data_IF_987833382216
#
_entry.id   IF_987833382216
#
_cell.length_a   1.000
_cell.length_b   1.000
_cell.length_c   1.000
_cell.angle_alpha   90.00
_cell.angle_beta   90.00
_cell.angle_gamma   90.00
#
_symmetry.space_group_name_H-M   'P 1'
#
loop_
_entity.id
_entity.type
_entity.pdbx_description
1 polymer ?
#
# COMPACT_ATOMS: atom_id res chain seq x y z
N UNK A 1 -23.99 8.95 -16.83
CA UNK A 1 -24.50 7.49 -18.13
C UNK A 1 -23.54 6.41 -17.82
N UNK A 2 -24.21 5.57 -17.97
CA UNK A 2 -24.01 3.93 -17.99
C UNK A 2 -24.06 3.08 -16.28
N UNK A 3 -25.27 2.43 -16.00
CA UNK A 3 -25.04 1.07 -15.41
C UNK A 3 -26.30 0.49 -15.61
N UNK A 4 -25.88 -0.31 -16.42
CA UNK A 4 -26.59 -1.59 -17.12
C UNK A 4 -26.42 -2.57 -17.40
N UNK A 5 -25.62 -3.50 -16.08
CA UNK A 5 -25.06 -4.77 -16.85
C UNK A 5 -26.25 -5.90 -16.78
N UNK A 6 -26.77 -6.56 -17.87
CA UNK A 6 -27.07 -7.78 -17.91
C UNK A 6 -27.09 -8.82 -17.70
N UNK A 7 -27.99 -9.75 -16.38
CA UNK A 7 -28.02 -10.87 -15.89
C UNK A 7 -26.80 -11.78 -16.60
N UNK A 8 -27.01 -11.88 -18.40
CA UNK A 8 -25.83 -12.63 -18.77
C UNK A 8 -24.49 -12.26 -18.55
N UNK A 9 -23.93 -10.90 -18.21
CA UNK A 9 -23.09 -10.66 -17.38
C UNK A 9 -22.30 -11.65 -16.66
N UNK A 10 -23.66 -11.51 -15.54
CA UNK A 10 -22.90 -11.99 -14.52
C UNK A 10 -22.99 -13.51 -14.38
N UNK A 11 -23.43 -14.48 -14.89
CA UNK A 11 -23.50 -15.57 -15.32
C UNK A 11 -22.08 -15.79 -16.17
N UNK A 12 -21.23 -15.48 -17.35
CA UNK A 12 -19.82 -15.13 -17.84
C UNK A 12 -18.89 -14.27 -16.63
N UNK A 13 -19.18 -13.66 -16.00
CA UNK A 13 -18.37 -13.60 -14.73
C UNK A 13 -17.87 -14.46 -13.72
N UNK A 14 -19.33 -15.45 -13.06
CA UNK A 14 -19.64 -16.40 -12.41
C UNK A 14 -19.26 -17.96 -12.83
N UNK A 15 -18.89 -17.84 -14.05
CA UNK A 15 -17.78 -18.94 -15.03
C UNK A 15 -16.32 -18.61 -14.96
N UNK A 16 -16.29 -17.40 -15.14
CA UNK A 16 -15.18 -17.07 -15.15
C UNK A 16 -14.21 -17.04 -13.64
N UNK A 17 -15.04 -16.91 -12.55
CA UNK A 17 -14.48 -16.84 -11.37
C UNK A 17 -13.83 -18.35 -11.24
N UNK A 18 -14.77 -19.59 -11.50
CA UNK A 18 -14.56 -20.83 -11.29
C UNK A 18 -13.49 -21.35 -11.83
N UNK A 19 -12.80 -21.02 -12.76
CA UNK A 19 -11.85 -20.80 -13.67
C UNK A 19 -10.15 -20.32 -13.26
N UNK A 20 -10.86 -19.18 -12.69
CA UNK A 20 -9.50 -18.59 -11.31
C UNK A 20 -9.02 -19.19 -10.32
N UNK A 21 -9.71 -19.86 -9.80
CA UNK A 21 -9.51 -20.58 -8.22
C UNK A 21 -8.39 -21.77 -8.20
N UNK A 22 -7.97 -22.33 -9.75
CA UNK A 22 -7.52 -23.52 -9.55
C UNK A 22 -6.65 -24.16 -10.37
N UNK A 23 -5.94 -22.49 -11.10
CA UNK A 23 -4.95 -22.26 -11.92
C UNK A 23 -3.54 -22.97 -10.90
N UNK A 24 -3.27 -23.47 -11.38
CA UNK A 24 -1.28 -24.04 -10.44
C UNK A 24 -1.34 -23.15 -10.89
N UNK A 25 0.52 -22.66 -9.97
CA UNK A 25 1.00 -21.38 -9.87
C UNK A 25 1.44 -21.84 -11.65
N UNK A 26 1.15 -20.68 -12.70
CA UNK A 26 2.25 -19.83 -13.58
C UNK A 26 4.26 -20.59 -13.39
N UNK A 27 4.37 -21.91 -14.05
CA UNK A 27 6.11 -21.83 -13.91
C UNK A 27 6.37 -20.80 -14.90
N UNK A 28 7.08 -19.66 -14.53
CA UNK A 28 8.06 -18.63 -15.62
C UNK A 28 9.53 -18.98 -15.72
N UNK A 29 10.14 -19.24 -17.07
CA UNK A 29 11.48 -19.65 -17.24
C UNK A 29 11.64 -18.28 -18.06
N UNK A 30 13.58 -18.20 -17.34
CA UNK A 30 13.64 -16.67 -17.29
C UNK A 30 15.58 -17.44 -18.13
N UNK A 31 16.43 -16.85 -18.74
CA UNK A 31 17.85 -17.70 -18.51
C UNK A 31 18.31 -16.33 -18.30
N UNK A 32 18.03 -15.22 -17.66
CA UNK A 32 19.33 -14.53 -16.46
C UNK A 32 18.52 -14.04 -15.43
N UNK A 33 19.06 -13.49 -14.31
CA UNK A 33 18.89 -12.80 -13.39
C UNK A 33 18.32 -11.20 -13.57
N UNK A 34 18.99 -10.73 -14.65
CA UNK A 34 18.30 -9.27 -14.97
C UNK A 34 16.99 -8.74 -15.42
N UNK A 35 16.43 -10.14 -15.71
CA UNK A 35 14.77 -9.99 -15.86
C UNK A 35 13.85 -10.36 -14.34
N UNK A 36 14.34 -10.37 -13.52
CA UNK A 36 13.71 -11.07 -12.39
C UNK A 36 13.16 -10.13 -11.53
N UNK A 37 13.60 -8.49 -11.29
CA UNK A 37 13.26 -7.27 -11.26
C UNK A 37 11.80 -7.45 -11.87
N UNK A 38 11.78 -7.05 -13.36
CA UNK A 38 10.37 -7.25 -14.20
C UNK A 38 9.36 -7.97 -13.97
N UNK A 39 10.54 -9.47 -14.20
CA UNK A 39 8.87 -10.45 -14.02
C UNK A 39 8.45 -9.80 -12.65
N UNK A 40 9.03 -9.90 -11.52
CA UNK A 40 8.36 -9.42 -10.00
C UNK A 40 7.51 -8.61 -10.03
N UNK A 41 7.71 -7.59 -10.69
CA UNK A 41 7.38 -6.00 -11.01
C UNK A 41 5.53 -6.59 -11.64
N UNK A 42 6.12 -7.14 -12.64
CA UNK A 42 4.72 -8.02 -13.56
C UNK A 42 3.64 -8.55 -12.98
N UNK A 43 4.33 -9.38 -12.22
CA UNK A 43 3.67 -10.81 -11.18
C UNK A 43 2.50 -9.70 -9.57
N UNK A 44 3.21 -8.78 -9.10
CA UNK A 44 3.08 -7.93 -8.16
C UNK A 44 2.21 -6.80 -8.55
N UNK A 45 1.99 -6.07 -9.93
CA UNK A 45 1.19 -5.11 -10.60
C UNK A 45 0.04 -6.39 -11.09
N UNK A 46 -0.37 -7.39 -11.14
CA UNK A 46 -1.35 -8.65 -11.28
C UNK A 46 -1.91 -9.31 -10.04
N UNK A 47 -1.15 -8.94 -8.86
CA UNK A 47 -1.43 -9.37 -7.93
C UNK A 47 -1.25 -11.24 -7.89
N UNK A 48 -0.72 -11.28 -8.16
CA UNK A 48 0.07 -12.95 -8.12
C UNK A 48 0.54 -12.82 -6.98
N UNK A 49 0.00 -13.88 -5.96
CA UNK A 49 0.53 -14.33 -4.84
C UNK A 49 1.14 -15.40 -4.44
N UNK A 50 1.48 -16.14 -5.64
CA UNK A 50 2.32 -17.56 -5.82
C UNK A 50 3.60 -17.47 -7.06
N UNK A 51 4.32 -16.75 -7.21
CA UNK A 51 5.18 -16.84 -8.21
C UNK A 51 6.18 -18.06 -8.27
N UNK A 52 6.70 -18.72 -9.38
CA UNK A 52 7.46 -19.75 -9.17
C UNK A 52 8.21 -19.75 -10.76
N UNK A 53 9.43 -19.46 -10.37
CA UNK A 53 10.18 -19.16 -11.15
C UNK A 53 11.89 -20.17 -11.62
N UNK A 54 12.07 -20.45 -12.93
CA UNK A 54 12.97 -21.29 -13.21
C UNK A 54 13.84 -20.46 -13.73
N UNK A 55 15.19 -20.91 -13.90
CA UNK A 55 15.97 -20.34 -15.04
C UNK A 55 17.87 -21.31 -14.64
N UNK A 56 18.67 -20.66 -15.24
CA UNK A 56 19.94 -20.96 -15.31
C UNK A 56 20.46 -20.17 -15.25
N UNK A 57 20.92 -19.83 -13.81
CA UNK A 57 21.85 -18.79 -12.97
C UNK A 57 21.96 -18.65 -11.81
N UNK A 58 22.94 -18.29 -11.15
CA UNK A 58 22.85 -18.23 -9.77
C UNK A 58 22.29 -16.68 -8.93
N UNK A 59 21.36 -17.28 -8.01
CA UNK A 59 20.88 -16.18 -7.20
C UNK A 59 20.54 -16.50 -6.17
N UNK A 60 20.73 -15.60 -5.02
CA UNK A 60 20.77 -15.55 -3.61
C UNK A 60 19.03 -15.20 -3.31
N UNK A 61 19.24 -15.82 -1.83
CA UNK A 61 17.29 -15.51 -1.17
C UNK A 61 17.55 -13.71 -1.11
N UNK A 62 18.22 -13.37 -0.58
CA UNK A 62 19.19 -11.85 -0.14
C UNK A 62 18.94 -11.44 -1.11
N UNK A 63 19.59 -11.62 -2.44
CA UNK A 63 19.23 -10.45 -3.58
C UNK A 63 17.67 -10.40 -4.05
N UNK A 64 17.16 -11.44 -3.83
CA UNK A 64 15.61 -11.32 -4.58
C UNK A 64 14.83 -10.54 -3.58
N UNK A 65 14.40 -10.98 -2.00
CA UNK A 65 14.57 -9.74 -0.81
C UNK A 65 14.93 -8.65 -1.11
N UNK A 66 15.99 -8.35 -1.37
CA UNK A 66 16.16 -6.64 -1.72
C UNK A 66 15.30 -6.02 -3.13
N UNK A 67 15.58 -7.23 -4.41
CA UNK A 67 14.61 -6.16 -5.37
C UNK A 67 13.09 -5.89 -4.48
N UNK A 68 12.58 -7.06 -3.71
CA UNK A 68 11.36 -6.56 -3.09
C UNK A 68 11.20 -5.69 -2.35
N UNK A 69 12.43 -5.20 -1.73
CA UNK A 69 12.37 -4.22 -0.55
C UNK A 69 12.85 -2.83 -0.96
N UNK A 70 12.55 -2.76 -2.42
CA UNK A 70 12.90 -1.50 -3.30
C UNK A 70 11.70 -0.54 -3.44
N UNK A 71 11.72 0.36 -2.38
CA UNK A 71 10.37 0.72 -2.00
C UNK A 71 10.16 2.02 -3.23
N UNK A 72 11.06 2.35 -4.27
CA UNK A 72 10.77 2.93 -5.63
C UNK A 72 10.05 2.10 -6.43
N UNK A 73 9.95 1.08 -6.51
CA UNK A 73 9.52 -0.18 -7.36
C UNK A 73 8.19 -0.53 -6.60
N UNK A 74 8.79 -1.44 -5.28
CA UNK A 74 7.31 -2.33 -4.63
C UNK A 74 7.02 -1.02 -3.60
N UNK A 75 6.54 -0.13 -3.76
CA UNK A 75 5.55 0.89 -2.62
C UNK A 75 5.06 0.54 -1.16
N UNK A 76 4.36 -0.59 -1.48
CA UNK A 76 3.88 -0.79 -0.29
C UNK A 76 4.71 -1.97 0.61
N UNK A 77 4.63 -1.79 1.88
CA UNK A 77 5.01 -2.82 2.80
C UNK A 77 4.27 -4.13 2.90
N UNK A 78 4.17 -4.87 1.39
CA UNK A 78 3.80 -6.26 1.49
C UNK A 78 4.30 -7.29 2.08
N UNK A 79 3.99 -8.40 2.92
CA UNK A 79 4.81 -9.79 3.16
C UNK A 79 5.24 -10.55 2.07
N UNK A 80 6.34 -11.59 1.92
CA UNK A 80 6.72 -12.00 1.42
C UNK A 80 7.59 -13.35 1.91
N UNK A 81 7.44 -14.20 1.31
CA UNK A 81 8.57 -15.64 1.94
C UNK A 81 9.24 -15.86 0.73
N UNK A 82 10.25 -15.96 0.29
CA UNK A 82 11.24 -16.74 -0.69
C UNK A 82 12.14 -17.82 -0.22
N UNK A 83 11.86 -18.81 -0.85
CA UNK A 83 12.69 -20.22 -1.26
C UNK A 83 13.23 -20.38 -2.53
N UNK A 84 14.45 -20.53 -2.36
CA UNK A 84 15.13 -21.02 -3.66
C UNK A 84 15.71 -22.07 -3.29
N UNK A 85 15.74 -23.30 -4.64
CA UNK A 85 16.95 -24.53 -4.78
C UNK A 85 17.15 -24.57 -6.14
N UNK A 86 18.46 -25.34 -5.87
CA UNK A 86 19.58 -25.76 -6.74
C UNK A 86 19.63 -26.91 -6.68
N UNK A 87 19.47 -27.40 -8.49
CA UNK A 87 19.82 -29.08 -8.83
C UNK A 87 19.99 -28.89 -10.24
N UNK A 88 21.28 -29.28 -10.21
CA UNK A 88 21.95 -29.47 -11.75
C UNK A 88 21.62 -27.95 -12.82
N UNK A 89 22.66 -27.06 -12.07
CA UNK A 89 23.00 -25.89 -12.61
C UNK A 89 21.23 -24.96 -12.68
N UNK A 90 20.60 -25.92 -12.29
CA UNK A 90 18.59 -25.16 -12.43
C UNK A 90 18.60 -24.02 -11.45
N UNK A 91 18.31 -22.91 -11.05
CA UNK A 91 17.81 -22.05 -9.74
C UNK A 91 16.04 -22.39 -10.26
N UNK A 92 15.72 -22.92 -9.31
CA UNK A 92 14.04 -22.71 -8.71
C UNK A 92 13.90 -21.60 -7.93
N UNK A 93 13.30 -20.20 -7.80
CA UNK A 93 12.55 -19.29 -6.99
C UNK A 93 11.25 -19.65 -6.42
N UNK A 94 10.50 -19.96 -5.67
CA UNK A 94 9.57 -20.04 -4.95
C UNK A 94 9.11 -18.55 -4.28
N UNK A 95 7.85 -17.65 -4.58
CA UNK A 95 7.60 -16.31 -3.89
C UNK A 95 6.57 -16.09 -3.60
N UNK A 96 6.11 -16.49 -2.28
CA UNK A 96 4.76 -15.99 -1.96
C UNK A 96 4.26 -15.03 -1.34
N UNK A 97 3.72 -13.95 -2.48
CA UNK A 97 3.71 -12.39 -1.89
C UNK A 97 2.56 -12.43 -0.78
N UNK A 98 1.68 -11.93 0.37
CA UNK A 98 0.81 -11.55 0.89
C UNK A 98 0.61 -9.70 0.91
N UNK A 99 -0.25 -9.52 0.18
CA UNK A 99 -0.51 -8.74 0.06
C UNK A 99 -1.25 -7.76 0.77
N UNK A 100 -0.96 -6.66 1.23
CA UNK A 100 -1.63 -5.94 2.09
C UNK A 100 -3.13 -5.69 1.56
N UNK A 101 -4.42 -5.27 2.26
CA UNK A 101 -5.63 -4.50 1.93
C UNK A 101 -5.53 -3.49 1.25
N UNK A 102 -4.44 -1.97 1.36
CA UNK A 102 -4.42 -1.10 0.78
C UNK A 102 -4.07 -1.70 -0.78
N UNK A 103 -2.65 -1.94 -0.69
CA UNK A 103 -2.26 -2.48 -1.91
C UNK A 103 -3.07 -2.94 -2.99
N UNK A 104 -4.12 -3.90 -2.43
CA UNK A 104 -4.48 -4.38 -3.47
C UNK A 104 -6.17 -3.94 -3.97
N UNK A 105 -6.44 -2.64 -2.99
CA UNK A 105 -7.37 -1.71 -3.49
C UNK A 105 -6.81 -0.93 -4.03
N UNK A 106 -5.89 0.39 -3.82
CA UNK A 106 -4.91 0.67 -5.00
C UNK A 106 -4.64 -0.05 -6.14
N UNK A 107 -4.39 -1.37 -6.65
CA UNK A 107 -4.29 -1.87 -7.78
C UNK A 107 -5.09 -2.68 -8.40
N UNK A 108 -6.36 -2.40 -7.96
CA UNK A 108 -7.88 -1.79 -8.50
C UNK A 108 -8.31 -0.91 -8.91
N UNK A 109 -8.15 0.20 -8.26
CA UNK A 109 -8.06 1.30 -9.23
C UNK A 109 -7.29 1.53 -10.38
N UNK A 110 -6.43 1.16 -10.15
CA UNK A 110 -5.37 1.44 -11.56
C UNK A 110 -5.06 0.23 -13.33
N UNK A 111 -5.89 -0.72 -12.36
CA UNK A 111 -6.06 -1.98 -13.10
C UNK A 111 -7.83 -2.27 -13.10
N UNK A 112 -8.87 -2.17 -13.51
CA UNK A 112 -9.96 -2.39 -13.40
C UNK A 112 -10.41 -3.84 -13.27
N UNK A 113 -9.43 -4.74 -14.29
CA UNK A 113 -9.68 -5.95 -14.23
C UNK A 113 -9.08 -6.86 -12.83
N UNK A 114 -8.68 -6.01 -12.20
CA UNK A 114 -8.30 -6.38 -10.90
C UNK A 114 -9.10 -7.14 -9.90
N UNK A 115 -10.32 -5.97 -10.49
CA UNK A 115 -11.67 -5.67 -9.50
C UNK A 115 -12.23 -7.67 -9.14
N UNK A 116 -12.44 -8.85 -9.92
CA UNK A 116 -12.49 -9.28 -9.60
C UNK A 116 -11.60 -10.43 -8.63
N UNK A 117 -10.47 -9.73 -8.63
CA UNK A 117 -9.43 -10.84 -7.52
C UNK A 117 -10.16 -10.27 -6.35
N UNK A 118 -10.65 -8.76 -5.77
CA UNK A 118 -10.91 -8.33 -4.19
C UNK A 118 -11.49 -9.28 -3.42
N UNK A 119 -11.60 -9.79 -2.85
CA UNK A 119 -12.47 -9.86 -1.60
C UNK A 119 -13.83 -8.99 -1.65
N UNK A 120 -14.67 -9.38 -0.96
CA UNK A 120 -15.91 -8.59 -0.61
C UNK A 120 -15.98 -7.53 0.41
N UNK A 121 -14.63 -7.73 1.22
CA UNK A 121 -14.16 -6.59 2.20
C UNK A 121 -13.24 -5.58 1.82
N UNK A 122 -12.52 -6.51 0.59
CA UNK A 122 -12.27 -5.01 0.10
C UNK A 122 -12.78 -4.29 -1.07
N UNK A 123 -13.47 -4.85 -2.11
CA UNK A 123 -14.97 -4.51 -2.76
C UNK A 123 -15.52 -3.34 -1.88
N UNK A 124 -15.73 -3.92 -0.42
CA UNK A 124 -16.61 -2.71 0.30
C UNK A 124 -15.35 -1.14 0.50
N UNK A 125 -13.99 -1.66 0.74
CA UNK A 125 -13.45 -0.35 1.11
C UNK A 125 -13.16 0.64 -0.26
N UNK A 126 -12.94 -0.43 -1.75
CA UNK A 126 -12.87 0.36 -2.74
C UNK A 126 -14.03 1.48 -3.10
N UNK A 127 -14.91 1.00 -2.51
CA UNK A 127 -16.22 2.02 -2.92
C UNK A 127 -16.55 2.78 -1.71
N UNK A 128 -16.20 2.52 -0.93
CA UNK A 128 -16.05 3.52 0.26
C UNK A 128 -14.94 4.79 -0.09
N UNK A 129 -13.61 3.98 -0.34
CA UNK A 129 -12.77 5.80 -0.75
C UNK A 129 -13.18 6.36 -1.72
N UNK A 130 -13.77 5.55 -2.84
CA UNK A 130 -14.33 6.31 -3.96
C UNK A 130 -15.11 7.65 -3.74
N UNK A 131 -16.37 6.74 -2.81
CA UNK A 131 -17.08 7.49 -2.04
C UNK A 131 -16.99 9.22 -1.59
N UNK A 132 -16.07 8.86 -0.51
CA UNK A 132 -15.04 9.86 0.06
C UNK A 132 -14.14 10.69 -0.69
N UNK A 133 -13.79 9.81 -1.82
CA UNK A 133 -12.65 11.30 -2.47
C UNK A 133 -14.11 11.80 -3.22
N UNK A 134 -14.90 11.58 -3.75
CA UNK A 134 -15.66 12.07 -4.43
C UNK A 134 -16.54 13.50 -3.71
N UNK A 135 -16.65 13.07 -2.34
CA UNK A 135 -17.47 14.29 -1.76
C UNK A 135 -16.55 15.02 -1.16
N UNK A 136 -15.11 14.61 -0.84
CA UNK A 136 -13.96 15.63 -0.22
C UNK A 136 -13.24 16.73 -1.13
N UNK A 137 -13.05 15.90 -2.65
CA UNK A 137 -12.07 16.84 -3.89
C UNK A 137 -13.13 17.27 -4.53
N UNK A 138 -12.83 18.61 -4.88
CA UNK A 138 -12.80 19.09 -6.34
C UNK A 138 -11.84 19.30 -7.18
N UNK A 139 -12.21 19.18 -8.82
CA UNK A 139 -11.23 19.21 -9.64
C UNK A 139 -10.22 20.53 -9.85
N UNK A 140 -11.09 21.61 -8.84
CA UNK A 140 -10.50 23.04 -8.94
C UNK A 140 -9.87 23.17 -8.13
N UNK A 141 -9.52 22.09 -7.31
CA UNK A 141 -8.49 22.24 -6.10
C UNK A 141 -7.19 21.95 -6.63
N UNK A 142 -6.32 22.62 -5.83
CA UNK A 142 -4.67 22.12 -6.13
C UNK A 142 -4.22 21.35 -5.32
N UNK A 143 -3.28 20.93 -6.01
CA UNK A 143 -2.67 19.57 -5.05
C UNK A 143 -2.50 19.66 -3.45
N UNK A 144 -1.79 21.34 -3.38
CA UNK A 144 -1.84 21.26 -1.74
C UNK A 144 -3.68 20.98 -1.04
N UNK A 145 -4.18 21.84 -2.03
CA UNK A 145 -5.48 21.37 -1.33
C UNK A 145 -6.33 19.96 -1.57
N UNK A 146 -6.68 18.91 -2.26
CA UNK A 146 -6.46 17.99 -1.98
C UNK A 146 -5.99 17.08 -0.76
N UNK A 147 -4.30 17.14 -1.04
CA UNK A 147 -3.46 17.12 0.29
C UNK A 147 -4.38 17.05 1.22
N UNK A 148 -4.35 18.66 1.91
CA UNK A 148 -5.23 18.93 2.96
C UNK A 148 -6.36 18.34 3.42
N UNK A 149 -7.71 18.20 1.93
CA UNK A 149 -8.33 17.53 2.50
C UNK A 149 -8.87 16.61 2.73
N UNK A 150 -7.43 15.43 2.53
CA UNK A 150 -7.61 14.27 2.11
C UNK A 150 -6.71 13.93 4.07
N UNK A 151 -5.95 14.85 4.08
CA UNK A 151 -5.73 14.80 5.59
C UNK A 151 -6.38 14.91 6.79
N UNK A 152 -7.76 16.08 6.52
CA UNK A 152 -8.43 16.52 7.58
C UNK A 152 -9.22 15.45 7.74
N UNK A 153 -9.92 14.92 6.43
CA UNK A 153 -10.74 13.81 6.43
C UNK A 153 -10.37 12.45 7.40
N UNK A 154 -9.51 12.28 7.03
CA UNK A 154 -8.45 10.82 7.92
C UNK A 154 -8.28 10.99 9.62
N UNK A 155 -7.89 12.09 9.69
CA UNK A 155 -7.66 12.93 10.80
C UNK A 155 -9.17 12.67 11.93
N UNK A 156 -10.21 13.46 10.96
CA UNK A 156 -11.91 13.82 11.21
C UNK A 156 -12.45 12.55 11.89
N UNK A 157 -12.17 11.50 10.67
CA UNK A 157 -13.18 10.36 10.58
C UNK A 157 -12.73 9.48 11.28
N UNK A 158 -11.01 9.42 11.75
CA UNK A 158 -10.67 8.06 12.46
C UNK A 158 -9.84 8.14 13.84
N UNK A 159 -9.57 7.21 14.90
CA UNK A 159 -8.83 7.54 15.58
C UNK A 159 -7.50 6.23 15.94
N UNK A 160 -6.48 6.79 16.35
CA UNK A 160 -5.46 5.94 16.11
C UNK A 160 -5.95 4.68 17.90
N UNK A 161 -5.24 3.45 17.43
CA UNK A 161 -5.74 2.24 18.24
C UNK A 161 -4.60 2.25 19.10
N UNK A 162 -4.63 3.34 19.83
CA UNK A 162 -3.95 3.80 21.40
C UNK A 162 -3.65 2.91 22.17
N UNK A 163 -4.80 2.32 22.88
CA UNK A 163 -4.90 1.66 23.81
C UNK A 163 -4.20 0.01 23.84
N UNK A 164 -4.72 -0.40 22.21
CA UNK A 164 -4.51 -1.49 22.14
C UNK A 164 -2.70 -1.70 21.92
N UNK A 165 -2.46 -0.46 20.88
CA UNK A 165 -0.74 0.01 20.35
C UNK A 165 -0.08 -0.37 21.76
N UNK A 166 -0.53 0.36 23.15
CA UNK A 166 0.60 0.74 24.58
C UNK A 166 0.57 -1.07 24.77
N UNK A 167 -0.45 -1.75 24.88
CA UNK A 167 -0.52 -3.24 25.40
C UNK A 167 -0.08 -3.88 24.36
N UNK A 168 0.49 -4.02 23.10
CA UNK A 168 1.03 -4.77 22.53
C UNK A 168 0.21 -5.77 21.68
N UNK A 169 -1.07 -5.50 21.69
CA UNK A 169 -2.07 -6.13 21.25
C UNK A 169 -2.87 -5.52 20.12
N UNK A 170 -2.32 -4.60 18.80
CA UNK A 170 -3.19 -4.50 18.08
C UNK A 170 -3.54 -5.35 17.56
N UNK A 171 -5.08 -5.50 16.95
CA UNK A 171 -5.98 -6.57 16.52
C UNK A 171 -5.25 -6.21 14.91
N UNK A 172 -5.24 -7.45 13.75
CA UNK A 172 -5.05 -7.07 12.52
C UNK A 172 -5.96 -6.65 11.47
N UNK A 173 -6.75 -6.10 12.12
CA UNK A 173 -7.90 -5.44 11.07
C UNK A 173 -7.18 -4.00 11.56
N UNK A 174 -7.03 -3.34 12.68
CA UNK A 174 -6.34 -2.24 12.92
C UNK A 174 -5.38 -1.85 12.07
N UNK A 175 -4.67 -2.33 11.10
CA UNK A 175 -3.65 -2.59 10.55
C UNK A 175 -4.38 -2.39 9.08
N UNK A 176 -5.41 -2.39 8.61
CA UNK A 176 -6.17 -2.39 7.24
C UNK A 176 -6.76 -1.31 7.04
N UNK A 177 -7.04 -0.70 5.77
CA UNK A 177 -7.88 0.05 5.23
C UNK A 177 -9.49 -0.05 5.91
N UNK A 178 -10.14 -0.97 5.94
CA UNK A 178 -11.28 -1.52 6.68
C UNK A 178 -11.21 -0.73 8.12
N UNK A 179 -10.47 -1.17 8.99
CA UNK A 179 -10.13 -1.21 10.33
C UNK A 179 -10.31 0.71 10.71
N UNK A 180 -9.51 1.40 9.59
CA UNK A 180 -9.75 2.70 9.23
C UNK A 180 -11.11 3.19 9.07
N UNK A 181 -11.46 3.12 8.01
CA UNK A 181 -12.64 3.21 7.13
C UNK A 181 -14.22 3.22 7.82
N UNK A 182 -14.33 2.01 8.32
CA UNK A 182 -15.60 1.36 9.46
C UNK A 182 -15.28 0.99 10.52
N UNK A 183 -14.17 0.71 10.77
CA UNK A 183 -14.14 0.33 12.46
C UNK A 183 -13.43 1.93 13.42
N UNK A 184 -13.28 2.88 12.55
CA UNK A 184 -12.87 4.14 12.85
C UNK A 184 -12.10 4.60 13.97
N UNK A 185 -10.80 2.96 13.59
CA UNK A 185 -9.87 2.85 14.73
C UNK A 185 -8.69 2.15 14.14
N UNK A 186 -7.41 2.77 14.27
CA UNK A 186 -6.64 2.43 13.26
C UNK A 186 -4.98 2.28 13.76
N UNK A 187 -4.56 1.96 12.82
CA UNK A 187 -2.87 2.28 13.25
C UNK A 187 -2.02 2.91 12.11
N UNK A 188 -0.84 3.59 12.24
CA UNK A 188 0.24 4.36 11.40
C UNK A 188 0.09 3.57 10.04
N UNK A 189 0.12 2.01 9.69
CA UNK A 189 0.06 1.27 8.46
C UNK A 189 -1.28 1.45 8.00
N UNK A 190 -1.90 1.59 8.62
CA UNK A 190 -3.79 1.53 7.72
C UNK A 190 -3.72 3.09 7.56
N UNK A 191 -3.11 3.84 7.89
CA UNK A 191 -3.66 5.73 7.40
C UNK A 191 -2.57 6.00 6.81
N UNK A 192 -1.42 5.34 6.57
CA UNK A 192 -0.56 5.29 5.19
C UNK A 192 -0.54 4.59 3.88
N UNK A 193 -1.37 3.75 3.84
CA UNK A 193 -2.18 2.98 2.93
C UNK A 193 -3.33 3.50 2.54
N UNK A 194 -4.37 3.80 2.96
CA UNK A 194 -5.33 5.39 2.71
C UNK A 194 -5.06 6.19 2.51
N UNK A 195 -4.27 6.97 2.84
CA UNK A 195 -3.63 8.31 2.26
C UNK A 195 -2.77 7.60 1.04
N UNK A 196 -2.32 6.75 0.99
CA UNK A 196 -1.85 6.72 -0.38
C UNK A 196 -2.75 6.37 -1.57
N UNK A 197 -3.62 5.50 -1.05
CA UNK A 197 -4.59 5.53 -2.01
C UNK A 197 -5.53 6.89 -2.94
N UNK A 198 -5.69 7.41 -1.68
CA UNK A 198 -6.14 9.06 -2.01
C UNK A 198 -5.42 10.40 -2.92
N UNK A 199 -4.08 9.67 -3.00
CA UNK A 199 -3.32 10.55 -3.47
C UNK A 199 -3.13 9.50 -5.30
N UNK A 200 -3.60 8.38 -5.05
CA UNK A 200 -3.45 7.97 -6.10
C UNK A 200 -4.33 8.18 -7.10
N UNK A 201 -5.55 9.01 -6.50
CA UNK A 201 -7.22 9.01 -7.06
C UNK A 201 -6.94 10.61 -7.54
N UNK A 202 -5.84 11.27 -6.92
CA UNK A 202 -5.43 12.96 -6.78
C UNK A 202 -4.34 12.94 -7.76
N UNK A 203 -4.46 11.79 -8.47
CA UNK A 203 -2.77 11.79 -9.10
C UNK A 203 -1.71 12.66 -8.75
N UNK A 204 -1.13 12.23 -7.63
CA UNK A 204 -0.25 13.06 -6.49
C UNK A 204 0.84 12.10 -6.71
N UNK A 205 2.20 11.93 -6.80
CA UNK A 205 2.93 11.17 -6.90
C UNK A 205 2.65 10.73 -5.12
N UNK A 206 3.16 9.89 -4.69
CA UNK A 206 2.93 9.44 -3.08
C UNK A 206 4.04 8.33 -2.69
N UNK A 207 4.48 8.27 -1.98
CA UNK A 207 5.56 6.98 -1.15
C UNK A 207 4.81 6.78 0.10
N UNK A 208 4.49 5.35 0.48
CA UNK A 208 4.40 4.82 1.67
C UNK A 208 5.72 4.57 2.44
N UNK A 209 6.04 5.41 3.00
CA UNK A 209 7.25 5.32 3.92
C UNK A 209 7.09 4.25 5.25
N UNK A 210 8.30 3.64 5.24
CA UNK A 210 8.84 2.71 6.45
C UNK A 210 10.12 3.17 7.45
N UNK A 211 9.10 3.08 8.24
CA UNK A 211 10.64 3.89 9.59
C UNK A 211 10.44 2.94 11.09
N UNK A 212 11.10 4.18 11.60
CA UNK A 212 10.67 4.38 13.02
C UNK A 212 10.56 5.82 14.00
N UNK A 213 10.51 5.34 15.08
CA UNK A 213 10.24 6.23 15.94
C UNK A 213 11.44 6.47 16.70
N UNK A 214 12.28 7.62 16.74
CA UNK A 214 13.54 7.75 17.56
C UNK A 214 13.27 7.68 18.92
N UNK A 215 12.59 7.64 19.67
CA UNK A 215 12.32 7.98 20.87
C UNK A 215 11.84 6.94 21.80
N UNK A 216 11.11 5.83 20.84
CA UNK A 216 10.86 4.44 20.63
C UNK A 216 11.24 3.28 19.67
N UNK A 217 12.40 2.48 20.49
CA UNK A 217 13.22 1.79 19.22
C UNK A 217 12.59 0.59 19.08
N UNK A 218 11.82 0.40 19.65
CA UNK A 218 10.52 -0.95 19.25
C UNK A 218 9.07 -0.34 18.66
N UNK A 219 9.48 1.00 17.75
CA UNK A 219 8.10 1.57 16.99
C UNK A 219 8.51 1.37 15.81
N UNK A 220 8.45 0.61 15.09
CA UNK A 220 8.16 0.70 13.34
C UNK A 220 6.98 1.28 13.12
N UNK A 221 7.27 2.30 12.25
CA UNK A 221 6.19 3.28 11.82
C UNK A 221 6.11 3.38 10.59
N UNK A 222 5.19 3.54 9.84
CA UNK A 222 4.69 4.06 8.62
C UNK A 222 3.95 5.72 8.38
N UNK A 223 4.35 5.92 7.67
CA UNK A 223 3.88 7.72 6.87
C UNK A 223 3.79 7.59 5.62
N UNK A 224 3.53 9.40 5.06
CA UNK A 224 3.91 9.50 3.35
C UNK A 224 4.99 10.11 3.50
N UNK A 225 5.35 9.92 2.22
CA UNK A 225 6.14 11.33 1.19
C UNK A 225 5.62 11.39 -0.16
N UNK A 226 5.03 12.69 -0.81
CA UNK A 226 4.18 12.91 -1.42
C UNK A 226 5.12 14.10 -2.67
N UNK A 227 5.22 14.33 -3.32
CA UNK A 227 5.61 15.18 -4.50
C UNK A 227 4.72 16.31 -4.46
N UNK A 228 5.06 17.40 -4.08
CA UNK A 228 4.19 18.75 -4.32
C UNK A 228 5.06 19.80 -4.88
N UNK A 229 4.39 20.08 -5.90
CA UNK A 229 5.35 20.90 -7.07
C UNK A 229 6.90 20.13 -7.43
N UNK A 230 8.32 20.30 -7.59
CA UNK A 230 9.15 19.65 -7.76
C UNK A 230 9.79 19.16 -6.32
N UNK A 231 8.96 19.60 -5.45
CA UNK A 231 9.72 19.05 -4.04
C UNK A 231 8.95 17.50 -3.66
N UNK A 232 9.54 17.29 -2.99
CA UNK A 232 9.06 16.03 -1.63
C UNK A 232 8.76 16.20 -0.51
N UNK A 233 7.51 16.00 0.38
CA UNK A 233 7.89 16.13 1.15
C UNK A 233 6.88 15.29 2.32
N UNK A 234 7.30 15.13 3.56
CA UNK A 234 6.34 14.42 4.55
C UNK A 234 5.30 14.43 5.09
N UNK A 235 4.35 13.76 5.45
CA UNK A 235 3.07 13.79 5.69
C UNK A 235 2.84 12.70 6.85
N UNK A 236 2.64 12.92 8.21
CA UNK A 236 1.95 12.17 8.97
C UNK A 236 0.94 12.54 9.32
N UNK A 237 -0.24 11.72 9.07
CA UNK A 237 -1.63 11.85 9.60
C UNK A 237 -1.86 11.22 10.74
N UNK A 238 -1.04 10.14 11.29
CA UNK A 238 -0.82 9.97 12.99
C UNK A 238 -0.16 10.41 13.91
N UNK A 239 0.56 10.98 13.97
CA UNK A 239 1.26 12.19 14.40
C UNK A 239 0.08 13.31 14.35
N UNK A 240 -0.07 13.75 13.54
CA UNK A 240 -1.26 14.89 13.70
C UNK A 240 -2.43 14.79 14.62
N UNK A 241 -2.83 13.37 14.42
CA UNK A 241 -4.01 12.95 14.90
C UNK A 241 -4.10 13.09 16.61
N UNK A 242 -2.42 13.64 17.36
CA UNK A 242 -2.25 13.88 18.72
C UNK A 242 -2.68 15.46 18.78
N UNK A 243 -2.82 16.46 17.92
CA UNK A 243 -2.95 17.24 17.83
C UNK A 243 -4.82 17.67 17.12
N UNK A 244 -5.57 16.62 16.98
CA UNK A 244 -6.79 16.80 16.19
C UNK A 244 -7.72 17.63 16.89
N UNK A 245 -7.52 18.68 17.76
CA UNK A 245 -8.53 19.16 18.61
C UNK A 245 -7.78 20.67 18.57
N UNK A 246 -6.38 21.15 18.47
CA UNK A 246 -5.69 22.03 18.20
C UNK A 246 -5.57 22.49 16.97
N UNK A 247 -6.80 22.92 16.28
CA UNK A 247 -6.85 23.44 14.87
C UNK A 247 -6.14 24.89 14.72
N UNK A 248 -5.64 25.71 16.00
CA UNK A 248 -4.78 26.60 15.78
C UNK A 248 -3.08 26.69 15.48
N UNK A 249 -2.74 25.21 16.49
CA UNK A 249 -1.48 25.63 16.29
C UNK A 249 -0.49 24.08 15.78
N UNK A 250 -1.20 23.13 15.77
CA UNK A 250 -0.46 21.52 15.92
C UNK A 250 -0.84 20.96 14.82
N UNK A 251 -2.60 20.44 14.58
CA UNK A 251 -3.28 19.77 13.55
C UNK A 251 -2.29 19.22 12.59
N UNK A 252 -1.75 20.59 11.83
CA UNK A 252 -0.41 20.24 10.55
C UNK A 252 0.72 20.12 10.96
N UNK A 253 1.04 19.75 12.58
CA UNK A 253 2.46 19.74 12.89
C UNK A 253 3.63 18.96 11.83
N UNK A 254 3.12 17.71 11.16
CA UNK A 254 3.80 16.59 10.35
C UNK A 254 2.90 16.82 8.99
N UNK A 255 2.69 18.31 8.73
CA UNK A 255 2.05 17.84 7.56
C UNK A 255 2.96 18.89 6.55
N UNK A 256 3.16 18.12 4.93
CA UNK A 256 4.34 19.18 4.66
C UNK A 256 5.27 19.53 5.04
N UNK A 257 6.02 18.28 5.62
CA UNK A 257 7.69 18.56 6.41
C UNK A 257 8.83 18.34 5.78
N UNK A 258 9.75 19.10 5.97
CA UNK A 258 11.03 18.40 5.51
C UNK A 258 11.75 17.33 6.19
N UNK A 259 12.71 16.47 5.36
CA UNK A 259 13.32 15.67 5.82
C UNK A 259 14.07 16.24 7.02
N UNK A 260 14.88 17.60 7.38
CA UNK A 260 15.43 17.98 8.07
C UNK A 260 14.20 17.88 9.43
N UNK A 261 13.12 18.93 9.84
CA UNK A 261 12.31 18.32 10.47
C UNK A 261 11.33 17.21 10.50
N UNK A 262 11.22 16.26 10.08
CA UNK A 262 10.94 15.17 10.31
C UNK A 262 11.79 13.97 11.06
N UNK A 263 12.86 14.38 10.22
CA UNK A 263 13.69 13.50 11.49
C UNK A 263 14.13 13.88 12.45
N UNK A 264 13.47 14.86 12.89
CA UNK A 264 13.81 15.25 14.60
C UNK A 264 13.17 14.33 14.97
N UNK A 265 11.86 13.45 14.83
CA UNK A 265 11.62 12.29 15.41
C UNK A 265 11.25 11.06 14.49
N UNK A 266 11.44 11.23 13.57
CA UNK A 266 11.00 9.73 12.44
C UNK A 266 13.00 9.22 12.11
N UNK A 267 12.97 8.25 11.91
CA UNK A 267 14.41 7.28 11.49
C UNK A 267 13.94 6.82 10.34
N UNK A 268 14.36 6.91 8.78
CA UNK A 268 14.04 5.74 7.80
C UNK A 268 15.67 6.05 6.88
N UNK A 269 15.43 4.67 6.01
CA UNK A 269 16.38 4.99 5.14
C UNK A 269 16.09 5.88 3.87
N UNK A 270 16.98 6.50 3.66
CA UNK A 270 16.62 7.76 2.98
C UNK A 270 16.78 7.12 1.67
N UNK A 271 17.94 6.21 0.90
CA UNK A 271 18.48 5.87 -0.17
C UNK A 271 17.32 5.15 -0.90
N UNK A 272 16.12 4.51 -0.02
CA UNK A 272 14.89 4.05 -0.55
C UNK A 272 13.77 4.39 -0.89
N UNK A 273 14.08 6.27 -0.71
CA UNK A 273 13.25 7.09 -1.29
C UNK A 273 13.57 8.10 -2.33
N UNK A 274 12.83 8.88 -3.38
CA UNK A 274 13.57 10.42 -3.75
C UNK A 274 13.88 10.70 -2.82
#
# INVERSE_FOLDING_TARGET
MFLQMSIFSIFIIYLSYRLFKNTKPKTIQIKNKYSLKKILLDNYKNLEENIHIKGSFSIEAEEVIAILKDRKTFIFNNGFQCNISKKNNKTTIYIKIKYTQGYKVLRAFQDQNLWEKLSLKDKKVYLKIQRIYNKIINQEMTDYEKIRAIHDYLIENSNYDLENYKKGKVPKVSHTPYGLLFKKKAVCSAFAEVFSIFMELAGIPCYFVMGEIKDDERNKHAWNMVKLEDQYYHIDTTFNLNFKEDITNNRYKYFKVTDDYISLTHRWNKKAYP
#
